data_IF_432422872622
#
_entry.id   IF_432422872622
#
_cell.length_a   1.000
_cell.length_b   1.000
_cell.length_c   1.000
_cell.angle_alpha   90.00
_cell.angle_beta   90.00
_cell.angle_gamma   90.00
#
_symmetry.space_group_name_H-M   'P 1'
#
loop_
_entity.id
_entity.type
_entity.pdbx_description
1 polymer ?
#
# COMPACT_ATOMS: atom_id res chain seq x y z
N UNK A 1 -7.98 33.01 28.20
CA UNK A 1 -6.50 32.80 27.41
C UNK A 1 -7.38 32.13 25.91
N UNK A 2 -7.85 33.02 25.28
CA UNK A 2 -8.03 33.13 23.69
C UNK A 2 -7.50 32.18 23.16
N UNK A 3 -7.67 31.03 22.37
CA UNK A 3 -6.80 29.98 21.52
C UNK A 3 -6.94 30.58 20.00
N UNK A 4 -6.23 31.51 19.71
CA UNK A 4 -5.86 31.72 18.40
C UNK A 4 -5.27 30.88 17.64
N UNK A 5 -6.13 30.12 17.16
CA UNK A 5 -5.63 28.91 15.94
C UNK A 5 -4.81 29.78 15.24
N UNK A 6 -3.71 29.94 14.74
CA UNK A 6 -2.89 30.50 13.40
C UNK A 6 -3.43 29.13 12.40
N UNK A 7 -3.95 29.87 11.53
CA UNK A 7 -4.14 29.62 10.07
C UNK A 7 -3.20 30.17 9.12
N UNK A 8 -1.99 29.12 9.04
CA UNK A 8 -1.05 29.88 8.13
C UNK A 8 -1.66 30.25 6.35
N UNK A 9 -1.78 31.15 5.51
CA UNK A 9 -2.49 31.67 4.68
C UNK A 9 -1.00 31.55 4.22
N UNK A 10 -1.82 31.44 2.31
CA UNK A 10 -0.63 31.70 1.21
C UNK A 10 -1.32 32.95 0.13
N UNK A 11 -1.10 33.92 0.14
CA UNK A 11 -1.49 34.71 -0.90
C UNK A 11 -1.21 34.03 -2.11
N UNK A 12 -2.24 33.88 -3.17
CA UNK A 12 -2.32 33.52 -4.76
C UNK A 12 -1.65 34.97 -5.70
N UNK A 13 -0.88 34.78 -6.48
CA UNK A 13 -0.32 35.86 -6.93
C UNK A 13 -1.35 36.62 -8.13
N UNK A 14 -2.63 35.71 -8.13
CA UNK A 14 -3.49 36.50 -9.34
C UNK A 14 -4.71 37.01 -8.51
N UNK A 15 -5.41 37.09 -6.87
CA UNK A 15 -6.10 37.30 -6.83
C UNK A 15 -6.08 37.70 -5.40
N UNK A 16 -6.58 38.56 -4.30
CA UNK A 16 -7.01 38.74 -3.11
C UNK A 16 -7.39 38.10 -2.24
N UNK A 17 -7.97 36.65 -2.81
CA UNK A 17 -7.49 35.76 -2.00
C UNK A 17 -7.04 34.93 -1.18
N UNK A 18 -7.09 34.98 0.30
CA UNK A 18 -5.88 33.72 0.92
C UNK A 18 -6.22 32.15 0.92
N UNK A 19 -5.56 31.23 0.35
CA UNK A 19 -5.62 30.23 0.50
C UNK A 19 -5.42 29.50 1.48
N UNK A 20 -6.37 28.78 2.22
CA UNK A 20 -5.76 28.22 3.42
C UNK A 20 -4.75 27.19 3.03
N UNK A 21 -3.51 26.73 3.90
CA UNK A 21 -2.79 26.10 3.51
C UNK A 21 -3.23 24.58 3.71
N UNK A 22 -3.99 24.19 3.80
CA UNK A 22 -4.68 23.51 4.65
C UNK A 22 -6.45 22.79 3.84
N UNK A 23 -6.40 23.78 2.72
CA UNK A 23 -7.66 23.43 2.12
C UNK A 23 -7.59 22.47 0.89
N UNK A 24 -8.37 21.57 0.93
CA UNK A 24 -8.60 20.40 0.45
C UNK A 24 -9.31 20.54 -1.06
N UNK A 25 -8.84 19.82 -2.37
CA UNK A 25 -9.15 19.70 -3.35
C UNK A 25 -10.46 19.19 -3.34
N UNK A 26 -11.96 19.87 -3.89
CA UNK A 26 -12.69 19.49 -4.38
C UNK A 26 -12.96 18.60 -5.80
N UNK A 27 -14.05 17.83 -5.75
CA UNK A 27 -13.62 17.27 -7.07
C UNK A 27 -14.36 18.15 -8.22
N UNK A 28 -14.41 19.00 -8.19
CA UNK A 28 -14.47 20.03 -9.05
C UNK A 28 -13.19 20.59 -10.05
N UNK A 29 -11.91 20.03 -8.91
CA UNK A 29 -10.49 20.51 -9.72
C UNK A 29 -10.25 18.88 -10.62
N UNK A 30 -11.14 18.29 -10.75
CA UNK A 30 -10.55 17.01 -10.89
C UNK A 30 -10.79 17.05 -12.72
N UNK A 31 -9.91 17.36 -13.51
CA UNK A 31 -9.38 17.08 -14.89
C UNK A 31 -9.87 15.84 -15.53
N UNK A 32 -10.55 15.65 -16.21
CA UNK A 32 -11.08 14.36 -16.86
C UNK A 32 -10.37 13.49 -17.23
N UNK A 33 -8.82 13.63 -17.49
CA UNK A 33 -7.80 12.84 -17.34
C UNK A 33 -7.60 11.92 -15.83
N UNK A 34 -7.57 12.80 -14.80
CA UNK A 34 -7.69 12.27 -13.13
C UNK A 34 -9.07 11.41 -12.95
N UNK A 35 -10.32 11.93 -13.53
CA UNK A 35 -11.72 11.29 -13.34
C UNK A 35 -11.43 10.12 -13.88
N UNK A 36 -10.93 9.79 -15.40
CA UNK A 36 -11.08 8.59 -15.60
C UNK A 36 -9.36 7.72 -15.33
N UNK A 37 -8.69 8.07 -14.49
CA UNK A 37 -7.77 7.43 -14.23
C UNK A 37 -7.99 6.70 -12.35
N UNK A 38 -8.93 7.53 -11.56
CA UNK A 38 -9.72 7.01 -10.46
C UNK A 38 -11.02 5.90 -11.13
N UNK A 39 -11.71 5.90 -12.02
CA UNK A 39 -12.60 5.20 -12.28
C UNK A 39 -12.27 4.20 -12.90
N UNK A 40 -10.71 4.00 -13.56
CA UNK A 40 -9.85 2.43 -14.19
C UNK A 40 -9.87 1.15 -12.73
N UNK A 41 -9.36 2.13 -11.72
CA UNK A 41 -9.08 1.30 -10.86
C UNK A 41 -9.99 1.50 -9.40
N UNK A 42 -11.18 1.97 -9.58
CA UNK A 42 -11.97 1.99 -8.53
C UNK A 42 -12.82 0.46 -8.86
N UNK A 43 -13.53 -0.46 -7.90
CA UNK A 43 -14.32 -1.23 -7.96
C UNK A 43 -15.51 -1.34 -7.80
N UNK A 44 -15.86 0.54 -7.57
CA UNK A 44 -17.60 0.43 -8.04
C UNK A 44 -17.45 2.20 -8.40
N UNK A 45 -18.31 2.21 -9.48
CA UNK A 45 -17.82 3.63 -10.11
C UNK A 45 -19.17 4.24 -9.70
N UNK A 46 -19.84 3.76 -8.84
CA UNK A 46 -21.21 4.41 -8.22
C UNK A 46 -20.76 5.21 -6.85
N UNK A 47 -19.57 4.54 -6.33
CA UNK A 47 -19.24 5.11 -4.94
C UNK A 47 -17.81 5.21 -5.39
N UNK A 48 -17.03 6.73 -5.57
CA UNK A 48 -15.78 7.03 -5.73
C UNK A 48 -15.10 6.81 -4.78
N UNK A 49 -13.75 6.42 -5.06
CA UNK A 49 -12.68 6.43 -3.99
C UNK A 49 -12.10 7.46 -3.32
N UNK A 50 -12.20 7.45 -1.92
CA UNK A 50 -11.71 8.69 -1.46
C UNK A 50 -10.00 9.17 -1.40
N UNK A 51 -9.90 10.39 -2.28
CA UNK A 51 -8.61 10.56 -2.49
C UNK A 51 -8.10 11.06 -0.84
N UNK A 52 -7.06 10.57 -0.37
CA UNK A 52 -6.50 10.80 0.27
C UNK A 52 -4.82 11.23 0.02
N UNK A 53 -4.16 11.36 1.37
CA UNK A 53 -2.66 11.79 1.00
C UNK A 53 -2.16 13.23 0.72
N UNK A 54 -1.14 13.75 -0.10
CA UNK A 54 -0.62 14.58 -0.41
C UNK A 54 -1.17 15.34 -1.74
N UNK A 55 -2.28 14.65 -2.22
CA UNK A 55 -2.83 15.03 -3.84
C UNK A 55 -4.22 15.60 -3.27
N UNK A 56 -4.54 15.12 -2.01
CA UNK A 56 -5.97 15.46 -1.46
C UNK A 56 -5.77 17.30 -1.08
N UNK A 57 -4.33 18.29 -1.22
CA UNK A 57 -4.45 19.28 -0.42
C UNK A 57 -3.86 20.27 -1.54
N UNK A 58 -4.66 21.55 -1.69
CA UNK A 58 -4.58 22.45 -3.25
C UNK A 58 -2.82 23.00 -2.85
N UNK A 59 -2.46 23.11 -1.74
CA UNK A 59 -0.79 24.18 -1.45
C UNK A 59 -0.04 22.79 -2.52
N UNK A 60 0.08 22.12 -2.93
CA UNK A 60 0.66 20.84 -3.38
C UNK A 60 0.04 21.15 -5.06
N UNK A 61 1.05 22.24 -5.73
CA UNK A 61 0.89 22.13 -6.93
C UNK A 61 0.81 21.23 -7.92
N UNK A 62 1.85 20.69 -7.65
CA UNK A 62 2.27 19.66 -8.49
C UNK A 62 3.08 18.34 -7.73
N UNK A 63 1.49 17.96 -7.26
CA UNK A 63 1.35 16.17 -6.28
C UNK A 63 2.43 15.26 -7.14
N UNK A 64 3.52 14.49 -6.70
CA UNK A 64 3.99 13.41 -7.24
C UNK A 64 2.88 12.30 -7.70
N UNK A 65 2.03 12.08 -6.64
CA UNK A 65 1.24 10.46 -6.93
C UNK A 65 -0.39 11.16 -6.59
N UNK A 66 -1.24 10.31 -6.86
CA UNK A 66 -2.77 10.30 -6.36
C UNK A 66 -2.87 9.07 -5.54
N UNK A 67 -2.93 9.31 -4.36
CA UNK A 67 -3.48 8.23 -3.16
C UNK A 67 -4.90 8.02 -3.23
N UNK A 68 -5.91 6.74 -3.08
CA UNK A 68 -7.13 6.56 -2.99
C UNK A 68 -6.96 5.32 -2.08
N UNK A 69 -8.15 6.02 -1.08
CA UNK A 69 -8.52 4.65 -0.24
C UNK A 69 -9.74 4.52 -0.78
N UNK A 70 -10.56 3.28 -0.78
CA UNK A 70 -11.63 2.76 -1.62
C UNK A 70 -12.56 1.57 -0.22
N UNK A 71 -12.96 1.89 0.15
CA UNK A 71 -13.94 1.21 1.29
C UNK A 71 -15.26 0.46 0.70
N UNK A 72 -15.30 -1.07 0.33
CA UNK A 72 -15.78 -1.61 -0.03
C UNK A 72 -16.66 -2.77 0.52
N UNK A 73 -17.76 -2.86 0.88
CA UNK A 73 -18.62 -3.88 1.67
C UNK A 73 -18.88 -4.92 0.58
N UNK A 74 -18.68 -6.01 0.60
CA UNK A 74 -19.53 -6.82 -0.11
C UNK A 74 -20.64 -7.45 0.45
N UNK A 75 -21.21 -7.64 -1.15
CA UNK A 75 -23.43 -7.93 -0.83
C UNK A 75 -23.09 -9.43 -0.20
N UNK A 76 -24.37 -9.43 0.44
CA UNK A 76 -24.70 -10.86 0.88
C UNK A 76 -24.00 -11.91 1.95
N UNK A 77 -23.68 -12.88 1.54
CA UNK A 77 -22.62 -13.84 2.66
C UNK A 77 -21.42 -13.22 2.42
N UNK A 78 -20.52 -14.20 3.25
CA UNK A 78 -18.89 -14.07 2.59
C UNK A 78 -18.09 -14.30 1.56
N UNK A 79 -18.98 -15.69 1.09
CA UNK A 79 -18.54 -16.30 -0.30
C UNK A 79 -18.72 -15.58 -1.43
N UNK A 80 -20.22 -15.01 -1.30
CA UNK A 80 -20.95 -14.11 -2.08
C UNK A 80 -19.68 -12.72 -2.14
N UNK A 81 -19.74 -12.14 -0.98
CA UNK A 81 -19.00 -10.85 -1.32
C UNK A 81 -17.27 -11.16 -2.06
N UNK A 82 -16.94 -11.89 -1.69
CA UNK A 82 -15.75 -12.86 -2.01
C UNK A 82 -15.53 -12.81 -3.73
N UNK A 83 -16.73 -13.17 -4.02
CA UNK A 83 -16.97 -13.85 -5.26
C UNK A 83 -16.70 -12.42 -5.89
N UNK A 84 -17.39 -11.48 -5.96
CA UNK A 84 -17.86 -10.33 -6.19
C UNK A 84 -16.43 -9.35 -6.32
N UNK A 85 -16.42 -9.02 -5.41
CA UNK A 85 -14.75 -8.83 -4.78
C UNK A 85 -13.83 -9.07 -6.18
N UNK A 86 -13.76 -10.41 -6.53
CA UNK A 86 -12.62 -10.89 -7.28
C UNK A 86 -12.92 -10.76 -8.83
N UNK A 87 -14.04 -10.97 -8.98
CA UNK A 87 -14.60 -10.07 -10.05
C UNK A 87 -14.53 -8.74 -10.09
N UNK A 88 -14.81 -7.63 -9.53
CA UNK A 88 -14.66 -6.03 -9.99
C UNK A 88 -12.83 -6.07 -9.63
N UNK A 89 -11.79 -7.10 -8.94
CA UNK A 89 -10.53 -6.71 -9.33
C UNK A 89 -10.17 -7.62 -11.36
N UNK A 90 -10.88 -8.45 -11.00
CA UNK A 90 -10.86 -8.81 -12.69
C UNK A 90 -10.88 -7.68 -13.82
N UNK A 91 -11.96 -7.28 -13.58
CA UNK A 91 -12.62 -5.92 -14.22
C UNK A 91 -11.72 -4.72 -14.44
N UNK A 92 -11.01 -4.48 -12.49
CA UNK A 92 -9.94 -3.57 -12.89
C UNK A 92 -8.84 -4.30 -14.19
N UNK A 93 -8.63 -5.45 -14.36
CA UNK A 93 -7.23 -5.88 -14.61
C UNK A 93 -7.37 -5.58 -16.35
N UNK A 94 -8.79 -5.80 -16.54
CA UNK A 94 -8.83 -5.64 -18.29
C UNK A 94 -9.23 -4.23 -19.05
N UNK A 95 -9.89 -3.30 -17.59
CA UNK A 95 -9.89 -1.77 -17.97
C UNK A 95 -8.48 -1.96 -18.45
N UNK A 96 -7.70 -1.43 -17.35
CA UNK A 96 -6.38 -1.35 -17.22
C UNK A 96 -5.57 -1.51 -18.93
N UNK A 97 -6.14 -3.22 -19.42
CA UNK A 97 -5.33 -3.55 -20.63
C UNK A 97 -5.92 -3.01 -21.60
N UNK A 98 -7.15 -2.29 -21.72
CA UNK A 98 -8.02 -1.63 -23.13
C UNK A 98 -7.72 -0.39 -22.93
N UNK A 99 -7.02 0.33 -21.86
CA UNK A 99 -7.12 1.89 -21.97
C UNK A 99 -5.27 1.60 -22.48
N UNK A 100 -4.73 3.06 -23.81
CA UNK A 100 -4.13 3.25 -24.02
C UNK A 100 -3.11 3.96 -22.95
N UNK A 101 -2.35 4.05 -22.58
CA UNK A 101 -1.02 5.16 -21.63
C UNK A 101 -1.65 4.47 -20.64
N UNK A 102 -2.17 4.02 -20.08
CA UNK A 102 -2.35 3.56 -18.51
C UNK A 102 -1.38 1.91 -18.49
N UNK A 103 -0.73 1.90 -17.35
CA UNK A 103 0.36 0.58 -17.10
C UNK A 103 0.34 0.35 -15.58
N UNK A 104 -0.41 -1.21 -15.31
CA UNK A 104 0.32 -1.54 -14.09
C UNK A 104 1.59 -1.39 -13.61
N UNK A 105 1.73 -0.39 -12.75
CA UNK A 105 2.96 -0.36 -11.90
C UNK A 105 3.18 -1.26 -10.49
N UNK A 106 1.77 -1.77 -9.79
CA UNK A 106 1.68 -3.08 -8.96
C UNK A 106 0.41 -3.35 -8.56
N UNK A 107 0.07 -4.97 -8.67
CA UNK A 107 -0.60 -4.88 -7.44
C UNK A 107 -0.28 -6.10 -6.48
N UNK A 108 -0.67 -6.06 -5.10
CA UNK A 108 -0.49 -6.78 -4.04
C UNK A 108 -1.76 -6.98 -3.49
N UNK A 109 -2.14 -8.43 -3.59
CA UNK A 109 -2.94 -9.06 -2.35
C UNK A 109 -2.23 -10.33 -2.17
N UNK A 110 -2.26 -10.95 -1.09
CA UNK A 110 -2.02 -12.07 -0.22
C UNK A 110 -0.36 -12.05 0.21
N UNK A 111 -0.11 -13.27 0.55
CA UNK A 111 1.25 -13.14 1.04
C UNK A 111 1.28 -15.03 1.11
N UNK A 112 2.72 -15.26 0.68
CA UNK A 112 3.51 -16.97 0.60
C UNK A 112 4.29 -17.12 2.21
N UNK A 113 3.59 -17.74 2.90
CA UNK A 113 3.68 -17.74 4.41
C UNK A 113 5.11 -18.62 4.30
N UNK A 114 5.51 -19.37 3.14
CA UNK A 114 6.33 -20.00 3.35
C UNK A 114 7.55 -19.27 3.63
N UNK A 115 7.55 -17.93 3.08
CA UNK A 115 8.45 -17.32 3.21
C UNK A 115 8.36 -16.68 4.63
N UNK A 116 7.85 -17.03 5.49
CA UNK A 116 7.56 -16.09 6.88
C UNK A 116 8.08 -17.00 7.96
N UNK A 117 9.38 -16.65 8.62
CA UNK A 117 9.95 -17.32 9.41
C UNK A 117 10.26 -16.10 10.74
N UNK A 118 10.63 -16.54 11.88
CA UNK A 118 10.73 -15.36 12.79
C UNK A 118 12.27 -15.04 12.54
N UNK A 119 12.45 -13.39 12.33
CA UNK A 119 13.76 -12.94 12.43
C UNK A 119 14.18 -11.96 13.35
N UNK A 120 13.27 -11.84 14.73
CA UNK A 120 12.80 -11.15 15.82
C UNK A 120 12.14 -10.43 15.83
N UNK A 121 12.22 -9.16 16.82
CA UNK A 121 11.53 -7.82 16.68
C UNK A 121 11.94 -6.49 17.28
N UNK A 122 11.51 -5.57 16.87
CA UNK A 122 12.21 -4.33 17.73
C UNK A 122 11.54 -4.19 18.98
N UNK A 123 11.88 -3.91 19.87
CA UNK A 123 11.45 -3.71 21.12
C UNK A 123 12.22 -2.22 21.61
N UNK A 124 11.87 -1.66 22.11
CA UNK A 124 12.84 -0.33 22.38
C UNK A 124 13.65 0.13 21.81
N UNK A 125 13.64 0.33 20.58
CA UNK A 125 14.74 0.52 20.08
C UNK A 125 15.99 -0.79 19.70
N UNK A 126 15.64 -1.65 20.46
CA UNK A 126 16.98 -2.62 20.17
C UNK A 126 16.06 -4.51 19.47
N UNK A 127 16.90 -5.01 18.58
CA UNK A 127 16.02 -6.08 18.33
C UNK A 127 16.43 -6.73 19.28
N UNK A 128 15.23 -7.86 19.51
CA UNK A 128 14.81 -8.94 20.70
C UNK A 128 15.03 -10.00 19.71
N UNK A 129 14.88 -11.30 20.19
CA UNK A 129 14.99 -12.83 20.05
C UNK A 129 15.17 -13.20 18.51
N UNK A 130 16.08 -12.28 18.10
CA UNK A 130 16.82 -12.37 16.48
C UNK A 130 17.51 -13.64 16.92
N UNK A 131 18.18 -14.48 16.02
CA UNK A 131 18.71 -15.61 16.53
C UNK A 131 19.54 -15.99 14.08
N UNK A 132 20.72 -15.52 14.14
CA UNK A 132 21.05 -15.78 12.67
C UNK A 132 21.23 -16.97 12.28
N UNK A 133 21.55 -18.26 13.52
CA UNK A 133 21.99 -19.32 12.79
C UNK A 133 20.21 -20.13 12.54
N UNK A 134 19.78 -19.97 12.93
CA UNK A 134 17.96 -20.45 12.68
C UNK A 134 17.99 -19.84 11.68
N UNK A 135 17.61 -18.42 11.64
CA UNK A 135 17.41 -18.10 10.28
C UNK A 135 18.17 -18.48 8.70
N UNK A 136 19.41 -18.78 9.40
CA UNK A 136 20.07 -19.24 8.48
C UNK A 136 19.63 -20.67 7.90
N UNK A 137 19.58 -21.42 9.08
CA UNK A 137 18.57 -22.93 8.51
C UNK A 137 17.61 -23.18 8.04
N UNK A 138 16.46 -21.97 8.28
CA UNK A 138 15.37 -21.72 7.47
C UNK A 138 15.27 -21.46 6.08
N UNK A 139 16.42 -20.62 5.78
CA UNK A 139 17.07 -20.41 4.44
C UNK A 139 17.58 -21.26 3.91
N UNK A 140 17.99 -21.98 4.35
CA UNK A 140 18.49 -23.50 3.71
C UNK A 140 17.47 -24.36 3.72
N UNK A 141 16.57 -24.62 3.88
CA UNK A 141 15.28 -25.84 4.28
C UNK A 141 14.42 -24.87 2.74
N UNK A 142 14.85 -23.69 2.50
CA UNK A 142 13.71 -22.83 1.29
C UNK A 142 14.68 -23.19 0.37
N UNK A 143 15.56 -23.35 0.20
CA UNK A 143 16.99 -23.49 -1.01
C UNK A 143 16.57 -24.84 -1.47
N UNK A 144 16.68 -25.70 -0.29
CA UNK A 144 17.01 -27.24 -0.51
C UNK A 144 15.49 -27.82 -1.04
N UNK A 145 14.24 -26.72 -0.74
CA UNK A 145 12.48 -27.18 -1.58
C UNK A 145 12.92 -26.00 -2.66
N UNK A 146 13.92 -25.77 -3.43
CA UNK A 146 13.61 -25.10 -4.33
C UNK A 146 12.82 -24.11 -4.54
N UNK A 147 12.40 -23.34 -3.41
CA UNK A 147 12.12 -21.97 -3.22
C UNK A 147 12.55 -20.72 -3.33
N UNK A 148 14.02 -20.84 -2.68
CA UNK A 148 15.46 -19.81 -3.13
C UNK A 148 16.05 -20.29 -4.03
N UNK A 149 16.68 -18.76 -5.06
CA UNK A 149 17.83 -19.71 -5.93
C UNK A 149 18.93 -19.34 -5.09
N UNK A 150 20.01 -19.77 -5.89
CA UNK A 150 21.21 -19.10 -4.95
C UNK A 150 21.61 -18.15 -4.74
N UNK A 151 20.99 -17.43 -5.94
CA UNK A 151 21.63 -15.59 -5.59
C UNK A 151 20.48 -14.93 -4.78
N UNK A 152 19.37 -15.66 -4.64
CA UNK A 152 18.25 -14.91 -3.75
C UNK A 152 19.10 -15.39 -2.39
N UNK A 153 19.15 -16.85 -2.26
CA UNK A 153 19.81 -17.19 -0.78
C UNK A 153 21.01 -16.44 -0.35
N UNK A 154 21.81 -16.15 -1.23
CA UNK A 154 23.39 -15.65 -1.08
C UNK A 154 23.18 -14.38 -0.28
N UNK A 155 22.07 -13.46 -1.26
CA UNK A 155 22.10 -12.28 -0.55
C UNK A 155 20.98 -12.09 0.84
N UNK A 156 20.25 -13.06 0.88
CA UNK A 156 20.10 -12.87 2.69
C UNK A 156 20.85 -13.57 3.26
N UNK A 157 21.72 -14.48 2.66
CA UNK A 157 23.19 -15.09 4.06
C UNK A 157 23.63 -13.06 4.12
N UNK A 158 24.06 -12.29 3.30
CA UNK A 158 24.88 -11.03 3.60
C UNK A 158 24.39 -10.39 4.05
N UNK A 159 22.45 -10.33 4.56
CA UNK A 159 21.77 -9.68 5.66
C UNK A 159 21.85 -10.55 7.24
N UNK A 160 21.99 -11.55 6.62
CA UNK A 160 21.40 -12.38 8.42
C UNK A 160 22.98 -12.26 9.33
N UNK A 161 23.33 -11.51 9.08
CA UNK A 161 25.31 -11.18 10.60
C UNK A 161 24.61 -11.70 11.54
N UNK A 162 25.48 -12.28 12.24
CA UNK A 162 24.94 -12.59 13.87
C UNK A 162 24.99 -11.63 14.68
N UNK A 163 26.20 -10.53 14.56
CA UNK A 163 25.90 -9.19 15.31
C UNK A 163 24.90 -8.47 14.45
N UNK A 164 23.98 -8.01 14.71
CA UNK A 164 22.56 -7.24 13.76
C UNK A 164 22.28 -6.40 14.09
N UNK A 165 22.73 -4.91 13.51
CA UNK A 165 22.22 -3.76 13.59
C UNK A 165 20.93 -3.25 12.93
N UNK A 166 19.99 -2.01 13.87
CA UNK A 166 18.47 -1.90 12.81
C UNK A 166 18.20 -1.82 11.45
N UNK A 167 19.47 -1.05 11.11
CA UNK A 167 19.65 -0.73 9.70
C UNK A 167 19.74 -2.37 8.91
N UNK A 168 20.77 -3.46 9.46
CA UNK A 168 21.00 -4.89 8.77
C UNK A 168 19.34 -5.42 8.81
N UNK A 169 18.61 -5.29 10.39
CA UNK A 169 17.43 -5.42 10.41
C UNK A 169 16.77 -5.56 9.70
N UNK A 170 16.38 -4.63 9.18
CA UNK A 170 15.71 -3.60 8.36
C UNK A 170 15.34 -4.06 6.56
N UNK A 171 16.98 -3.81 6.42
CA UNK A 171 16.95 -4.59 5.08
C UNK A 171 17.00 -5.77 4.46
N UNK A 172 17.15 -6.89 5.77
CA UNK A 172 16.82 -8.24 5.60
C UNK A 172 14.95 -8.39 6.15
N UNK A 173 14.49 -7.59 7.12
CA UNK A 173 12.62 -8.07 7.11
C UNK A 173 12.22 -7.21 5.35
N UNK A 174 13.17 -6.28 5.01
CA UNK A 174 12.05 -5.98 3.43
C UNK A 174 12.60 -6.59 2.54
N UNK A 175 13.90 -7.43 2.55
CA UNK A 175 14.29 -8.31 1.68
C UNK A 175 13.05 -9.70 1.88
N UNK A 176 12.93 -9.85 2.78
CA UNK A 176 12.07 -10.78 2.90
C UNK A 176 10.62 -10.61 2.62
N UNK A 177 9.82 -9.54 3.03
CA UNK A 177 8.88 -8.97 2.59
C UNK A 177 8.48 -8.84 0.96
N UNK A 178 9.69 -8.94 0.36
CA UNK A 178 9.82 -8.76 -1.14
C UNK A 178 9.57 -10.46 -1.34
N UNK A 179 10.18 -11.53 -0.78
CA UNK A 179 9.55 -12.58 -1.51
C UNK A 179 8.13 -13.18 -0.81
N UNK A 180 7.52 -13.10 0.54
CA UNK A 180 6.18 -13.01 0.81
C UNK A 180 5.13 -12.59 0.50
N UNK A 181 5.58 -10.79 -0.21
CA UNK A 181 4.15 -10.38 -0.85
C UNK A 181 3.94 -10.82 -1.91
N UNK A 182 2.55 -11.58 -2.16
CA UNK A 182 1.89 -11.53 -3.37
C UNK A 182 1.75 -10.41 -4.54
N UNK A 183 2.88 -10.35 -5.63
CA UNK A 183 2.62 -9.51 -6.94
C UNK A 183 2.12 -10.13 -7.86
N UNK A 184 0.83 -9.59 -8.79
CA UNK A 184 0.14 -10.14 -9.24
C UNK A 184 0.16 -9.44 -11.05
N UNK A 185 0.44 -10.12 -11.80
CA UNK A 185 0.47 -9.55 -13.33
C UNK A 185 -1.16 -9.29 -13.90
N UNK A 186 -1.37 -8.13 -14.56
CA UNK A 186 -2.61 -8.36 -15.32
C UNK A 186 -3.18 -9.79 -15.80
N UNK A 187 -2.30 -10.51 -16.40
CA UNK A 187 -2.65 -11.82 -16.72
C UNK A 187 -3.02 -12.86 -15.29
N UNK A 188 -2.54 -12.36 -14.41
CA UNK A 188 -2.67 -13.40 -12.98
C UNK A 188 -3.51 -12.47 -12.50
N UNK A 189 -4.16 -11.68 -12.48
CA UNK A 189 -5.11 -10.78 -12.01
C UNK A 189 -6.41 -11.36 -12.98
N UNK A 190 -6.93 -11.29 -13.96
CA UNK A 190 -7.62 -11.51 -14.84
C UNK A 190 -7.83 -13.47 -15.20
N UNK A 191 -6.87 -13.82 -14.73
CA UNK A 191 -6.82 -15.48 -14.71
C UNK A 191 -7.30 -15.85 -13.55
N UNK A 192 -7.31 -14.87 -12.08
CA UNK A 192 -8.07 -14.84 -11.36
C UNK A 192 -7.01 -16.37 -10.00
N UNK A 193 -5.84 -16.17 -10.90
CA UNK A 193 -4.84 -17.38 -10.22
C UNK A 193 -3.60 -17.25 -10.45
N UNK A 194 -2.35 -17.69 -9.69
CA UNK A 194 -1.25 -17.15 -9.98
C UNK A 194 -0.61 -18.61 -9.06
N UNK A 195 1.03 -18.97 -10.74
CA UNK A 195 1.53 -19.99 -10.03
C UNK A 195 2.66 -19.06 -9.38
N UNK A 196 3.11 -19.36 -8.17
CA UNK A 196 3.97 -19.20 -6.72
C UNK A 196 5.20 -20.32 -7.10
N UNK A 197 6.43 -19.92 -6.82
CA UNK A 197 8.22 -20.64 -6.77
C UNK A 197 7.51 -21.81 -5.96
N UNK A 198 7.84 -23.22 -6.62
CA UNK A 198 7.96 -24.61 -6.19
C UNK A 198 6.35 -25.09 -6.68
N UNK A 199 5.75 -24.31 -7.61
CA UNK A 199 4.36 -25.21 -8.75
C UNK A 199 3.09 -24.63 -7.59
N UNK A 200 3.33 -24.28 -6.28
CA UNK A 200 2.03 -23.93 -5.38
C UNK A 200 1.20 -22.78 -6.18
N UNK A 201 -0.27 -23.10 -6.08
CA UNK A 201 -1.22 -22.21 -6.93
C UNK A 201 -1.59 -21.17 -6.36
N UNK A 202 -2.01 -19.97 -6.57
CA UNK A 202 -2.91 -19.24 -5.12
C UNK A 202 -4.26 -18.52 -6.16
N UNK A 203 -5.22 -18.56 -5.48
CA UNK A 203 -6.47 -17.86 -6.42
C UNK A 203 -5.96 -16.80 -5.68
N UNK A 204 -7.24 -15.64 -6.72
CA UNK A 204 -7.07 -14.27 -6.43
C UNK A 204 -7.96 -13.95 -4.76
N UNK A 205 -9.35 -15.03 -4.88
CA UNK A 205 -9.66 -15.45 -3.76
C UNK A 205 -9.16 -15.97 -2.38
N UNK A 206 -8.38 -16.03 -2.37
CA UNK A 206 -7.52 -17.02 -0.73
C UNK A 206 -6.64 -15.62 -0.81
N UNK A 207 -5.94 -15.15 -1.83
CA UNK A 207 -5.16 -13.57 -1.44
C UNK A 207 -5.72 -13.00 -0.63
N UNK A 208 -7.04 -12.30 -0.74
CA UNK A 208 -7.94 -11.72 -0.30
C UNK A 208 -8.41 -11.38 0.68
N UNK A 209 -8.36 -13.09 1.18
CA UNK A 209 -8.51 -13.71 2.21
C UNK A 209 -7.98 -13.64 3.37
N UNK A 210 -6.48 -13.31 3.18
CA UNK A 210 -4.82 -13.27 4.40
C UNK A 210 -5.38 -12.43 4.94
N UNK A 211 -6.28 -10.97 5.52
CA UNK A 211 -5.92 -10.23 5.86
C UNK A 211 -4.55 -9.21 5.65
N UNK A 212 -4.54 -8.99 4.60
CA UNK A 212 -3.30 -8.11 3.92
C UNK A 212 -3.81 -7.09 3.76
N UNK A 213 -3.02 -6.07 3.15
CA UNK A 213 -3.07 -4.97 2.65
C UNK A 213 -3.03 -5.27 1.01
N UNK A 214 -4.61 -4.69 0.13
CA UNK A 214 -4.70 -4.93 -1.06
C UNK A 214 -4.34 -3.79 -1.77
N UNK A 215 -3.91 -3.48 -2.36
CA UNK A 215 -3.49 -2.19 -3.49
C UNK A 215 -3.01 -2.36 -4.72
N UNK A 216 -3.65 -1.06 -5.68
CA UNK A 216 -3.16 -1.27 -7.17
C UNK A 216 -2.52 0.14 -7.46
N UNK A 217 -1.71 -0.05 -7.70
CA UNK A 217 -0.91 0.84 -8.21
C UNK A 217 -0.65 0.96 -10.46
N UNK A 218 -0.89 2.11 -10.23
CA UNK A 218 -1.08 2.46 -12.14
C UNK A 218 0.10 3.72 -11.96
N UNK A 219 0.18 3.64 -13.80
CA UNK A 219 0.79 4.77 -14.10
C UNK A 219 0.38 5.29 -15.39
N UNK A 220 -0.36 6.10 -15.44
CA UNK A 220 -1.15 6.92 -16.13
C UNK A 220 -0.89 8.13 -16.92
N UNK A 221 -1.17 8.94 -17.67
CA UNK A 221 -0.96 10.40 -18.20
C UNK A 221 -2.08 11.84 -17.62
N UNK A 222 -1.12 12.15 -16.68
CA UNK A 222 -2.36 13.58 -16.14
C UNK A 222 -1.18 14.27 -16.35
N UNK A 223 -2.02 15.42 -17.08
CA UNK A 223 -1.77 17.19 -17.53
C UNK A 223 -0.23 16.82 -18.86
N UNK A 224 -0.41 15.93 -19.28
CA UNK A 224 0.87 15.49 -20.20
C UNK A 224 2.53 14.73 -19.44
N UNK A 225 1.94 14.31 -18.23
CA UNK A 225 3.12 13.60 -17.65
C UNK A 225 2.67 12.23 -16.38
N UNK A 226 3.47 11.60 -17.08
CA UNK A 226 2.84 10.33 -16.16
C UNK A 226 2.68 10.11 -14.77
N UNK A 227 2.18 9.53 -14.27
CA UNK A 227 1.75 9.77 -12.52
C UNK A 227 1.25 8.66 -12.23
N UNK A 228 1.53 8.73 -11.13
CA UNK A 228 1.34 7.05 -10.36
C UNK A 228 -0.48 7.54 -9.62
N UNK A 229 -0.90 6.19 -9.59
CA UNK A 229 -2.39 6.45 -8.88
C UNK A 229 -2.49 5.19 -8.36
N UNK A 230 -2.42 5.45 -7.03
CA UNK A 230 -2.58 4.16 -6.25
C UNK A 230 -4.24 4.12 -5.98
N UNK A 231 -4.63 3.12 -5.30
CA UNK A 231 -5.83 2.59 -4.93
C UNK A 231 -5.70 1.46 -3.50
N UNK A 232 -5.95 1.72 -2.29
CA UNK A 232 -5.41 1.55 -1.45
C UNK A 232 -7.06 0.59 -1.21
N UNK A 233 -7.28 -0.93 -0.98
CA UNK A 233 -8.71 -1.53 -0.64
C UNK A 233 -8.77 -1.46 1.25
N UNK A 234 -10.10 -1.22 1.62
CA UNK A 234 -10.49 -1.49 2.70
C UNK A 234 -11.92 -2.54 2.38
N UNK A 235 -11.41 -3.86 2.01
CA UNK A 235 -12.42 -4.64 2.16
C UNK A 235 -13.06 -5.44 3.29
N UNK A 236 -14.68 -5.52 3.12
CA UNK A 236 -15.26 -6.77 4.10
C UNK A 236 -16.33 -7.25 3.37
N UNK A 237 -16.92 -8.06 4.23
CA UNK A 237 -18.15 -8.71 3.91
C UNK A 237 -19.07 -9.29 5.19
N UNK A 238 -20.58 -9.59 5.04
CA UNK A 238 -21.01 -10.37 5.84
C UNK A 238 -21.08 -11.76 6.94
N UNK A 239 -20.68 -11.67 8.14
CA UNK A 239 -20.91 -13.16 8.38
C UNK A 239 -22.55 -14.27 8.11
N UNK A 240 -22.63 -14.76 8.57
CA UNK A 240 -24.08 -15.45 9.22
C UNK A 240 -24.87 -14.98 9.77
N UNK A 241 -24.54 -14.18 11.02
CA UNK A 241 -24.95 -13.14 11.45
C UNK A 241 -25.27 -11.31 11.33
N UNK A 242 -24.53 -11.10 9.92
CA UNK A 242 -24.62 -9.73 9.90
C UNK A 242 -23.79 -9.14 9.79
N UNK A 243 -22.51 -9.44 11.22
CA UNK A 243 -21.48 -9.08 11.25
C UNK A 243 -20.94 -8.79 9.98
N UNK A 244 -19.69 -7.61 9.96
CA UNK A 244 -19.46 -6.93 8.90
C UNK A 244 -17.60 -8.09 9.40
N UNK A 245 -16.89 -8.32 8.54
CA UNK A 245 -15.67 -9.07 8.72
C UNK A 245 -14.72 -8.67 7.59
N UNK A 246 -13.34 -7.75 8.56
CA UNK A 246 -12.58 -7.78 7.00
C UNK A 246 -11.95 -8.46 6.52
N UNK A 247 -11.69 -8.28 5.09
CA UNK A 247 -11.03 -9.25 4.57
C UNK A 247 -9.07 -8.36 4.48
N UNK A 248 -9.29 -7.19 4.67
CA UNK A 248 -8.03 -6.28 4.17
C UNK A 248 -7.38 -6.90 5.75
N UNK A 249 -6.64 -6.21 6.44
CA UNK A 249 -5.47 -5.65 7.60
C UNK A 249 -6.16 -4.66 8.00
N UNK A 250 -6.45 -4.20 9.31
CA UNK A 250 -6.88 -2.63 9.90
C UNK A 250 -5.82 -1.82 9.64
N UNK A 251 -6.14 -0.75 9.42
CA UNK A 251 -5.89 0.27 9.19
C UNK A 251 -5.23 0.97 10.40
N UNK A 252 -3.66 0.93 10.95
CA UNK A 252 -3.23 1.49 12.27
C UNK A 252 -3.82 2.61 12.37
N UNK A 253 -3.70 3.09 13.64
CA UNK A 253 -3.94 4.76 14.14
C UNK A 253 -2.99 5.57 13.15
N UNK A 254 -3.80 6.17 12.51
CA UNK A 254 -2.93 7.40 11.38
C UNK A 254 -2.06 8.02 12.21
N UNK A 255 -1.85 8.62 13.08
CA UNK A 255 -1.17 10.26 14.08
C UNK A 255 0.01 8.92 14.46
N UNK A 256 -0.44 7.90 15.27
CA UNK A 256 0.92 6.93 15.39
C UNK A 256 1.78 6.67 14.21
N UNK A 257 1.05 5.97 13.66
CA UNK A 257 1.38 5.19 12.32
C UNK A 257 2.70 6.20 11.75
N UNK A 258 2.07 7.12 11.27
CA UNK A 258 3.24 8.95 11.13
C UNK A 258 4.06 8.73 12.02
N UNK A 259 4.24 8.82 13.00
CA UNK A 259 5.25 8.95 13.99
C UNK A 259 6.52 8.26 13.67
N UNK A 260 5.97 6.64 14.01
CA UNK A 260 6.47 5.78 13.99
C UNK A 260 7.18 5.89 12.22
N UNK A 261 6.87 6.04 11.73
CA UNK A 261 7.28 6.40 10.14
C UNK A 261 8.61 7.35 9.65
N UNK A 262 8.08 8.63 10.44
CA UNK A 262 9.03 9.75 10.56
C UNK A 262 10.31 9.31 11.44
N UNK A 263 10.20 8.35 12.49
CA UNK A 263 11.48 7.84 13.27
C UNK A 263 12.27 6.89 12.38
N UNK A 264 11.47 6.15 11.94
CA UNK A 264 12.38 5.06 10.72
C UNK A 264 13.07 5.54 9.40
N UNK A 265 12.39 6.60 9.13
CA UNK A 265 12.76 7.69 7.67
C UNK A 265 13.66 8.57 8.03
N UNK A 266 13.37 8.58 9.33
CA UNK A 266 15.08 9.57 9.90
C UNK A 266 16.48 8.84 9.88
N UNK A 267 16.25 7.69 10.58
CA UNK A 267 17.19 6.59 10.81
C UNK A 267 17.56 5.94 9.36
N UNK A 268 16.64 6.00 8.44
CA UNK A 268 17.19 5.95 6.96
C UNK A 268 17.82 7.02 5.66
N UNK A 269 17.87 7.85 6.55
CA UNK A 269 17.97 9.00 5.83
C UNK A 269 17.12 9.53 4.75
N UNK A 270 16.15 9.14 4.80
CA UNK A 270 15.04 9.63 3.79
C UNK A 270 14.66 11.04 3.88
N UNK A 271 15.27 12.29 4.23
CA UNK A 271 14.61 13.21 4.70
C UNK A 271 13.44 13.92 3.98
N UNK A 272 13.50 13.69 2.51
CA UNK A 272 12.44 14.20 1.72
C UNK A 272 10.87 13.15 2.16
N UNK A 273 10.91 12.35 2.72
CA UNK A 273 9.79 11.60 3.24
C UNK A 273 9.96 11.77 4.33
N UNK A 274 10.91 12.29 5.03
CA UNK A 274 10.84 12.64 6.55
C UNK A 274 9.74 14.09 6.30
N UNK A 275 10.21 14.81 5.62
CA UNK A 275 9.14 16.09 5.21
C UNK A 275 7.88 16.29 5.11
N UNK A 276 7.84 14.80 3.87
CA UNK A 276 6.45 14.66 3.50
C UNK A 276 5.70 14.03 5.12
N UNK A 277 5.38 13.45 5.83
CA UNK A 277 5.45 12.64 7.10
C UNK A 277 5.37 13.98 8.04
N UNK A 278 6.46 14.40 8.33
CA UNK A 278 6.40 15.77 9.36
C UNK A 278 4.44 16.57 8.99
N UNK A 279 4.75 16.99 7.85
CA UNK A 279 4.04 17.54 7.25
C UNK A 279 2.10 17.18 7.03
N UNK A 280 1.99 15.85 7.02
CA UNK A 280 0.99 14.92 6.92
C UNK A 280 0.28 15.44 8.72
N UNK A 281 1.32 14.87 9.30
CA UNK A 281 1.48 14.87 10.54
C UNK A 281 1.13 16.23 11.38
N UNK A 282 1.30 17.29 10.85
CA UNK A 282 1.27 18.89 11.33
C UNK A 282 -0.46 19.35 11.04
N UNK A 283 -1.05 18.71 9.65
CA UNK A 283 -1.62 18.57 9.23
C UNK A 283 -3.69 18.02 10.20
N UNK A 284 -2.70 16.78 10.48
CA UNK A 284 -3.99 16.28 11.53
C UNK A 284 -3.74 16.17 12.68
N UNK A 285 -3.14 17.69 13.73
CA UNK A 285 -3.10 17.89 15.05
C UNK A 285 -4.48 18.49 15.65
N UNK A 286 -5.05 19.06 14.37
CA UNK A 286 -6.08 20.16 14.77
C UNK A 286 -7.58 19.07 15.41
N UNK A 287 -7.66 17.93 15.08
CA UNK A 287 -8.69 17.57 15.34
C UNK A 287 -8.48 16.97 16.96
#
# INVERSE_FOLDING_TARGET
MENYSYQPLVQNKQGNEWMYIFDPRGPEVYTGDIKNAIDIITLDQEQPAKIVGSFKYRVHRYPGDIDMLEFYEGCCTLAESKRDIVKKLKDIAIRIKQHRGVYLGDFKAGEDTRFKFDIGRIEHDKIVNYNSNKIIEDMNELYKKKLLTKTEMNNLYALAKPETTLEDWNELKEALRKLYTVRWSLKDLEDGKKKLVGGKVITLSDAISQGTIIKIDIFTQINGRYTEVTNFFALSGRDENGQLVPFTEDFPDYRESLKKEIEQRIKEGKYLKVAKRLWLLALNQKD
#
